data_IF_091360774579
#
_entry.id   IF_091360774579
#
_cell.length_a   1.000
_cell.length_b   1.000
_cell.length_c   1.000
_cell.angle_alpha   90.00
_cell.angle_beta   90.00
_cell.angle_gamma   90.00
#
_symmetry.space_group_name_H-M   'P 1'
#
loop_
_entity.id
_entity.type
_entity.pdbx_description
1 polymer ?
#
# COMPACT_ATOMS: atom_id res chain seq x y z
N UNK A 1 -24.75 10.08 15.89
CA UNK A 1 -23.15 9.30 16.31
C UNK A 1 -22.98 8.59 15.03
N UNK A 2 -23.72 7.55 14.92
CA UNK A 2 -23.28 6.32 14.57
C UNK A 2 -22.95 6.79 12.74
N UNK A 3 -23.40 7.70 11.95
CA UNK A 3 -23.42 8.10 10.91
C UNK A 3 -22.28 8.80 10.37
N UNK A 4 -22.11 9.96 11.33
CA UNK A 4 -20.65 10.67 10.81
C UNK A 4 -19.12 9.85 10.75
N UNK A 5 -19.25 8.66 11.70
CA UNK A 5 -18.41 7.63 11.80
C UNK A 5 -17.71 7.07 10.81
N UNK A 6 -19.18 6.62 9.75
CA UNK A 6 -18.94 5.67 8.63
C UNK A 6 -18.85 6.60 7.44
N UNK A 7 -19.06 8.01 7.67
CA UNK A 7 -18.76 8.46 6.31
C UNK A 7 -17.36 9.29 6.49
N UNK A 8 -16.38 8.91 7.99
CA UNK A 8 -15.01 9.66 7.47
C UNK A 8 -14.48 8.46 7.42
N UNK A 9 -14.74 6.96 7.84
CA UNK A 9 -13.98 5.87 7.37
C UNK A 9 -14.31 5.60 6.08
N UNK A 10 -15.43 5.75 5.43
CA UNK A 10 -15.60 5.79 3.82
C UNK A 10 -14.58 6.61 3.21
N UNK A 11 -14.62 8.66 3.68
CA UNK A 11 -13.22 9.21 3.19
C UNK A 11 -12.06 8.78 3.19
N UNK A 12 -11.52 8.37 3.99
CA UNK A 12 -10.30 7.92 4.81
C UNK A 12 -9.84 6.48 3.58
N UNK A 13 -10.72 5.79 3.31
CA UNK A 13 -10.68 4.53 2.34
C UNK A 13 -10.45 5.40 1.24
N UNK A 14 -11.17 6.13 0.73
CA UNK A 14 -11.41 7.38 -0.62
C UNK A 14 -10.09 7.60 -1.11
N UNK A 15 -9.32 7.91 0.46
CA UNK A 15 -8.51 8.77 0.22
C UNK A 15 -6.79 7.80 -0.19
N UNK A 16 -7.16 6.83 0.85
CA UNK A 16 -5.69 5.86 1.07
C UNK A 16 -6.20 4.79 -1.08
N UNK A 17 -7.43 4.61 -1.31
CA UNK A 17 -7.54 4.01 -2.63
C UNK A 17 -7.05 5.18 -3.52
N UNK A 18 -7.42 5.96 -3.48
CA UNK A 18 -6.39 7.35 -4.50
C UNK A 18 -4.89 7.00 -4.54
N UNK A 19 -4.21 7.35 -3.04
CA UNK A 19 -2.55 7.08 -3.75
C UNK A 19 -2.28 5.94 -3.76
N UNK A 20 -3.36 4.38 -3.58
CA UNK A 20 -2.26 3.56 -3.97
C UNK A 20 -2.27 3.27 -5.71
N UNK A 21 -3.65 4.22 -6.29
CA UNK A 21 -4.17 3.60 -7.32
C UNK A 21 -2.93 4.88 -8.72
N UNK A 22 -2.63 6.06 -7.72
CA UNK A 22 -1.46 6.85 -8.27
C UNK A 22 0.08 5.84 -8.15
N UNK A 23 0.16 5.74 -6.66
CA UNK A 23 1.50 4.19 -6.53
C UNK A 23 1.35 3.21 -7.95
N UNK A 24 0.33 2.74 -8.32
CA UNK A 24 0.06 1.60 -9.03
C UNK A 24 0.66 2.65 -10.71
N UNK A 25 0.24 3.58 -10.74
CA UNK A 25 0.46 4.35 -11.84
C UNK A 25 2.14 4.53 -12.09
N UNK A 26 3.03 5.22 -11.05
CA UNK A 26 3.80 5.34 -11.21
C UNK A 26 4.89 4.05 -11.70
N UNK A 27 4.64 3.17 -10.30
CA UNK A 27 4.91 1.41 -11.18
C UNK A 27 4.79 1.52 -12.02
N UNK A 28 3.93 1.46 -12.50
CA UNK A 28 3.56 0.88 -14.30
C UNK A 28 4.58 1.98 -15.01
N UNK A 29 4.87 2.94 -15.14
CA UNK A 29 5.83 4.07 -15.81
C UNK A 29 6.95 3.56 -15.24
N UNK A 30 7.46 2.91 -14.45
CA UNK A 30 9.09 2.29 -14.15
C UNK A 30 9.64 3.58 -13.18
N UNK A 31 8.97 4.17 -12.40
CA UNK A 31 9.03 5.34 -11.68
C UNK A 31 8.93 4.46 -10.15
N UNK A 32 9.97 3.69 -9.57
CA UNK A 32 9.57 2.89 -8.62
C UNK A 32 9.85 3.45 -7.31
N UNK A 33 10.65 4.57 -7.10
CA UNK A 33 10.89 5.56 -6.17
C UNK A 33 9.48 6.08 -5.65
N UNK A 34 9.09 6.81 -6.95
CA UNK A 34 8.01 7.37 -6.92
C UNK A 34 6.45 6.35 -6.47
N UNK A 35 6.63 5.42 -7.03
CA UNK A 35 5.36 4.67 -6.17
C UNK A 35 5.83 4.02 -5.03
N UNK A 36 6.57 4.23 -4.38
CA UNK A 36 6.95 3.37 -3.01
C UNK A 36 6.73 4.84 -2.49
N UNK A 37 6.80 6.34 -2.41
CA UNK A 37 6.87 7.55 -1.85
C UNK A 37 4.84 7.18 -1.42
N UNK A 38 4.64 6.96 -2.01
CA UNK A 38 2.63 7.01 -1.79
C UNK A 38 2.13 5.95 -1.85
N UNK A 39 2.98 4.74 -1.63
CA UNK A 39 2.40 3.86 -1.18
C UNK A 39 2.77 3.55 0.43
N UNK A 40 4.28 4.58 0.58
CA UNK A 40 4.67 4.28 2.12
C UNK A 40 3.41 5.75 2.84
N UNK A 41 2.99 6.52 1.88
CA UNK A 41 1.69 7.94 2.64
C UNK A 41 0.71 6.61 2.93
N UNK A 42 0.31 6.15 2.03
CA UNK A 42 -1.20 4.79 2.68
C UNK A 42 -0.30 4.43 4.07
N UNK A 43 0.39 3.37 4.76
CA UNK A 43 1.07 3.00 5.66
C UNK A 43 1.17 4.05 6.63
N UNK A 44 1.89 5.47 6.50
CA UNK A 44 1.57 6.50 7.23
C UNK A 44 0.47 7.18 7.74
N UNK A 45 -0.14 6.92 6.88
CA UNK A 45 -1.61 7.87 7.13
C UNK A 45 -2.83 7.18 7.58
N UNK A 46 -2.69 6.22 6.40
CA UNK A 46 -4.17 5.27 6.49
C UNK A 46 -4.31 3.70 7.17
N UNK A 47 -3.32 4.06 8.04
CA UNK A 47 -2.95 2.53 8.69
C UNK A 47 -4.38 1.44 8.92
N UNK A 48 -5.87 2.27 9.02
CA UNK A 48 -6.82 1.56 9.56
C UNK A 48 -7.80 1.56 8.31
N UNK A 49 -7.09 1.82 7.00
CA UNK A 49 -7.78 1.51 5.64
C UNK A 49 -7.27 -0.10 4.73
N UNK A 50 -8.25 -0.30 3.92
CA UNK A 50 -8.29 -1.49 3.53
C UNK A 50 -6.96 -1.42 2.32
N UNK A 51 -6.60 -0.23 1.96
CA UNK A 51 -5.69 -0.25 0.69
C UNK A 51 -4.16 -0.33 1.45
N UNK A 52 -4.18 -0.85 2.52
CA UNK A 52 -2.47 -0.80 3.38
C UNK A 52 -2.20 -2.25 2.60
N UNK A 53 -3.33 -3.13 2.26
CA UNK A 53 -2.67 -4.30 1.43
C UNK A 53 -2.18 -4.23 0.22
N UNK A 54 -2.82 -3.46 -0.44
CA UNK A 54 -2.23 -3.03 -1.57
C UNK A 54 -1.02 -2.20 -1.90
N UNK A 55 -0.86 -1.00 -0.97
CA UNK A 55 0.18 -0.35 -0.87
C UNK A 55 1.57 -1.32 -0.60
N UNK A 56 1.07 -2.56 0.48
CA UNK A 56 2.70 -3.09 0.48
C UNK A 56 2.55 -4.57 -0.54
N UNK A 57 2.07 -4.15 -1.84
CA UNK A 57 2.13 -5.46 -2.77
C UNK A 57 2.79 -4.68 -3.43
N UNK A 58 2.62 -3.14 -3.87
CA UNK A 58 3.00 -1.97 -4.88
C UNK A 58 4.51 -1.76 -4.31
N UNK A 59 4.58 -2.04 -2.78
CA UNK A 59 6.05 -1.61 -2.16
C UNK A 59 7.12 -3.30 -2.32
N UNK A 60 6.33 -3.72 -2.33
CA UNK A 60 7.33 -5.35 -2.45
C UNK A 60 7.74 -5.55 -4.02
N UNK A 61 7.30 -5.31 -4.83
CA UNK A 61 7.56 -5.27 -6.21
C UNK A 61 8.21 -4.29 -7.10
N UNK A 62 7.97 -3.06 -6.29
CA UNK A 62 8.88 -1.70 -6.39
C UNK A 62 10.50 -1.99 -5.83
N UNK A 63 10.48 -2.41 -4.41
CA UNK A 63 11.37 -2.89 -3.90
C UNK A 63 12.37 -4.06 -5.25
N UNK A 64 11.79 -5.20 -4.91
CA UNK A 64 12.38 -6.30 -5.94
C UNK A 64 12.94 -5.88 -7.42
N UNK A 65 11.99 -4.53 -8.38
CA UNK A 65 12.87 -3.87 -9.59
C UNK A 65 13.78 -3.33 -9.06
N UNK A 66 13.85 -2.73 -8.12
CA UNK A 66 15.25 -1.65 -7.52
C UNK A 66 15.93 -2.56 -6.95
N UNK A 67 16.39 -3.87 -6.57
CA UNK A 67 17.07 -4.65 -6.00
C UNK A 67 17.13 -4.58 -4.39
N UNK A 68 16.44 -3.80 -3.76
CA UNK A 68 16.18 -3.37 -2.58
C UNK A 68 15.99 -4.55 -2.08
N UNK A 69 16.45 -6.06 -1.90
CA UNK A 69 16.44 -7.34 -0.70
C UNK A 69 15.66 -7.09 0.74
N UNK A 70 16.14 -6.04 1.56
CA UNK A 70 16.00 -6.19 2.91
C UNK A 70 14.45 -5.65 2.99
N UNK A 71 14.76 -4.50 2.24
CA UNK A 71 13.30 -3.79 2.28
C UNK A 71 12.43 -4.86 1.73
N UNK A 72 12.15 -5.29 0.60
CA UNK A 72 11.57 -6.47 0.03
C UNK A 72 10.90 -7.42 0.86
N UNK A 73 11.75 -8.07 1.46
CA UNK A 73 11.89 -8.88 2.53
C UNK A 73 11.29 -8.28 3.94
N UNK A 74 11.20 -7.58 4.25
CA UNK A 74 10.61 -6.55 5.38
C UNK A 74 8.95 -6.19 4.96
N UNK A 75 8.85 -5.85 4.08
CA UNK A 75 7.45 -5.90 3.46
C UNK A 75 6.65 -6.53 3.22
N UNK A 76 7.44 -7.76 2.63
CA UNK A 76 6.70 -9.18 2.56
C UNK A 76 6.44 -9.74 4.12
N UNK A 77 7.26 -9.72 4.77
CA UNK A 77 7.09 -9.88 6.14
C UNK A 77 5.49 -9.29 7.29
N UNK A 78 5.51 -8.01 6.71
CA UNK A 78 4.82 -7.28 7.33
C UNK A 78 3.50 -7.72 6.65
N UNK A 79 3.29 -7.69 5.06
CA UNK A 79 2.32 -8.05 4.39
C UNK A 79 1.93 -9.81 4.38
N UNK A 80 2.54 -10.82 4.81
CA UNK A 80 2.41 -12.16 5.31
C UNK A 80 1.81 -12.32 6.80
N UNK A 81 2.10 -10.94 7.54
CA UNK A 81 1.58 -11.31 9.37
C UNK A 81 0.29 -10.62 9.50
N UNK A 82 0.07 -9.68 8.34
CA UNK A 82 -1.20 -9.05 8.77
C UNK A 82 -2.21 -9.38 7.25
N UNK A 83 -1.69 -9.72 6.49
CA UNK A 83 -2.53 -10.19 4.78
C UNK A 83 -2.06 -11.34 4.87
N UNK A 84 -2.51 -12.52 5.47
CA UNK A 84 -1.77 -14.01 5.23
C UNK A 84 -2.59 -14.80 4.03
N UNK A 85 -3.59 -14.40 3.54
CA UNK A 85 -5.11 -14.55 2.40
C UNK A 85 -4.45 -13.56 1.02
N UNK A 86 -3.15 -12.56 0.88
CA UNK A 86 -2.92 -11.31 0.18
C UNK A 86 -2.33 -12.13 -1.40
N UNK A 87 -3.22 -11.56 -2.29
CA UNK A 87 -3.15 -11.90 -3.60
C UNK A 87 -1.82 -11.28 -4.16
N UNK A 88 -1.09 -10.56 -3.56
CA UNK A 88 0.46 -9.99 -3.32
C UNK A 88 1.29 -11.53 -2.81
N UNK A 89 1.15 -12.23 -2.55
CA UNK A 89 1.69 -13.57 -1.63
C UNK A 89 1.88 -15.12 -2.42
N UNK A 90 0.91 -14.90 -3.81
CA UNK A 90 0.77 -15.98 -4.35
C UNK A 90 1.29 -15.45 -6.00
#
# INVERSE_FOLDING_TARGET
>A
APDTRRRLIYIINVLATHEVEVARYYYAMGADVAAVNRARSVLETYRTSSAVEDALGIMIKAYARMGLEELHNDALRVLKLNYPDSTYLN
#
